data_IF_114012453313
#
_entry.id   IF_114012453313
#
_cell.length_a   1.000
_cell.length_b   1.000
_cell.length_c   1.000
_cell.angle_alpha   90.00
_cell.angle_beta   90.00
_cell.angle_gamma   90.00
#
_symmetry.space_group_name_H-M   'P 1'
#
loop_
_entity.id
_entity.type
_entity.pdbx_description
1 polymer ?
#
# COMPACT_ATOMS: atom_id res chain seq x y z
N UNK A 1 5.03 16.00 -27.55
CA UNK A 1 5.76 14.71 -26.93
C UNK A 1 4.67 13.96 -26.71
N UNK A 2 4.68 12.26 -27.01
CA UNK A 2 3.84 11.45 -25.98
C UNK A 2 4.04 11.38 -25.22
N UNK A 3 2.93 11.11 -24.47
CA UNK A 3 2.83 11.01 -22.69
C UNK A 3 3.92 9.89 -22.43
N UNK A 4 4.40 9.57 -21.34
CA UNK A 4 5.23 8.52 -21.30
C UNK A 4 3.78 7.49 -20.12
N UNK A 5 3.76 6.16 -20.66
CA UNK A 5 2.66 5.13 -19.64
C UNK A 5 3.78 4.15 -19.00
N UNK A 6 3.27 3.97 -17.70
CA UNK A 6 3.84 3.28 -16.85
C UNK A 6 2.78 2.31 -16.30
N UNK A 7 3.14 1.35 -16.10
CA UNK A 7 2.28 0.61 -15.14
C UNK A 7 2.71 0.01 -13.78
N UNK A 8 2.11 1.15 -13.02
CA UNK A 8 2.41 1.04 -11.53
C UNK A 8 1.45 0.17 -10.74
N UNK A 9 2.17 -1.00 -9.52
CA UNK A 9 1.50 -1.41 -8.50
C UNK A 9 1.77 -0.49 -7.52
N UNK A 10 0.36 0.27 -7.01
CA UNK A 10 0.23 0.30 -5.63
C UNK A 10 -0.01 -0.45 -4.69
N UNK A 11 0.59 -0.46 -3.26
CA UNK A 11 0.66 -1.22 -2.40
C UNK A 11 -0.12 0.05 -1.27
N UNK A 12 -0.77 -0.84 -0.58
CA UNK A 12 -1.23 0.44 0.59
C UNK A 12 -0.55 -0.28 1.96
N UNK A 13 0.15 -0.23 2.26
CA UNK A 13 0.80 -0.90 3.40
C UNK A 13 0.47 -0.77 4.71
N UNK A 14 -0.22 0.93 5.08
CA UNK A 14 -1.15 0.84 6.66
C UNK A 14 -2.07 0.81 6.12
N UNK A 15 -3.07 0.23 6.94
CA UNK A 15 -4.44 0.15 7.17
C UNK A 15 -4.96 1.25 7.97
N UNK A 16 -4.25 1.36 9.27
CA UNK A 16 -4.44 2.13 10.82
C UNK A 16 -3.25 1.75 11.59
N UNK A 17 -3.52 3.06 12.60
CA UNK A 17 -2.41 2.50 13.74
C UNK A 17 -2.62 1.87 14.59
N UNK A 18 -4.22 1.42 15.15
CA UNK A 18 -4.37 0.66 16.11
C UNK A 18 -4.94 -0.39 15.03
N UNK A 19 -4.95 -1.70 15.72
CA UNK A 19 -5.85 -3.15 15.27
C UNK A 19 -6.44 -3.57 16.03
N UNK A 20 -7.48 -3.57 16.13
CA UNK A 20 -8.97 -4.25 17.03
C UNK A 20 -8.58 -5.75 16.54
N UNK A 21 -8.39 -6.47 17.85
CA UNK A 21 -8.03 -8.02 17.69
C UNK A 21 -9.03 -9.18 19.29
N UNK A 22 -9.65 -10.09 18.94
CA UNK A 22 -10.36 -10.41 20.04
C UNK A 22 -11.48 -11.17 18.93
N UNK A 23 -12.21 -12.61 19.89
CA UNK A 23 -13.23 -13.11 19.31
C UNK A 23 -14.61 -12.43 18.90
N UNK A 24 -15.56 -12.48 18.14
CA UNK A 24 -16.63 -12.41 17.58
C UNK A 24 -17.48 -11.88 18.86
N UNK A 25 -18.46 -10.81 18.91
CA UNK A 25 -19.49 -10.10 19.79
C UNK A 25 -18.86 -10.02 21.22
N UNK A 26 -17.13 -9.83 21.60
CA UNK A 26 -16.68 -8.54 22.60
C UNK A 26 -17.10 -7.68 22.82
N UNK A 27 -17.37 -6.70 21.73
CA UNK A 27 -17.38 -5.49 21.44
C UNK A 27 -16.63 -4.79 20.51
N UNK A 28 -15.28 -5.05 20.02
CA UNK A 28 -14.90 -4.33 18.73
C UNK A 28 -15.48 -3.01 18.10
N UNK A 29 -16.22 -3.78 17.06
CA UNK A 29 -16.90 -2.72 16.55
C UNK A 29 -17.87 -1.40 17.38
N UNK A 30 -18.26 -1.81 18.46
CA UNK A 30 -18.87 -1.15 19.69
C UNK A 30 -17.85 -0.10 19.75
N UNK A 31 -16.70 -0.49 20.01
CA UNK A 31 -15.67 0.56 20.63
C UNK A 31 -15.18 1.15 19.22
N UNK A 32 -14.83 1.18 18.14
CA UNK A 32 -14.64 1.87 17.39
C UNK A 32 -15.72 3.10 17.23
N UNK A 33 -17.06 2.33 17.19
CA UNK A 33 -18.44 3.17 16.72
C UNK A 33 -18.85 4.49 18.53
N UNK A 34 -18.12 4.28 19.36
CA UNK A 34 -18.04 4.72 20.54
C UNK A 34 -16.51 6.05 20.57
N UNK A 35 -15.75 5.28 20.15
CA UNK A 35 -14.21 6.21 19.89
C UNK A 35 -14.18 7.40 18.81
N UNK A 36 -15.10 6.91 17.89
CA UNK A 36 -14.87 7.55 16.39
C UNK A 36 -15.49 8.79 16.83
N UNK A 37 -14.86 10.15 15.98
CA UNK A 37 -15.22 11.01 16.16
C UNK A 37 -16.38 11.47 15.02
N UNK A 38 -16.06 10.98 14.25
CA UNK A 38 -17.63 11.00 12.95
C UNK A 38 -17.39 9.08 12.85
N UNK A 39 -18.79 8.96 12.22
CA UNK A 39 -19.16 7.48 12.07
C UNK A 39 -18.48 7.01 11.18
N UNK A 40 -17.85 5.50 11.72
CA UNK A 40 -17.23 4.88 11.43
C UNK A 40 -17.19 4.39 9.83
N UNK A 41 -16.23 4.28 9.02
CA UNK A 41 -16.01 4.05 7.38
C UNK A 41 -16.15 2.26 7.25
N UNK A 42 -16.71 2.07 6.72
CA UNK A 42 -16.92 0.76 6.55
C UNK A 42 -16.06 0.78 4.95
N UNK A 43 -14.20 0.47 4.91
CA UNK A 43 -13.64 0.64 3.71
C UNK A 43 -13.74 -0.62 2.97
N UNK A 44 -14.60 -0.43 1.70
CA UNK A 44 -14.74 -2.01 0.99
C UNK A 44 -13.27 -1.65 -0.07
N UNK A 45 -12.44 -2.27 0.45
CA UNK A 45 -11.02 -2.29 -0.05
C UNK A 45 -11.95 -3.19 -1.30
N UNK A 46 -11.47 -3.32 -2.64
CA UNK A 46 -11.76 -4.33 -3.70
C UNK A 46 -10.83 -5.74 -4.01
N UNK A 47 -9.75 -4.96 -3.15
CA UNK A 47 -9.51 -7.08 -2.67
C UNK A 47 -9.53 -7.67 -1.68
N UNK A 48 -10.10 -7.00 -0.90
CA UNK A 48 -10.44 -8.04 0.51
C UNK A 48 -11.60 -8.58 0.73
N UNK A 49 -12.10 -9.76 1.14
CA UNK A 49 -13.38 -10.21 1.81
C UNK A 49 -13.71 -10.39 2.60
N UNK A 50 -13.33 -9.79 3.46
CA UNK A 50 -13.63 -8.83 4.63
C UNK A 50 -13.20 -7.40 4.74
N UNK A 51 -14.44 -6.74 5.10
CA UNK A 51 -14.08 -5.20 4.85
C UNK A 51 -13.88 -4.60 6.80
N UNK A 52 -12.85 -4.60 6.61
CA UNK A 52 -12.48 -3.61 7.74
C UNK A 52 -13.62 -2.22 8.13
N UNK A 53 -13.56 -2.17 9.94
CA UNK A 53 -14.75 -0.78 10.08
C UNK A 53 -13.35 0.37 10.58
N UNK A 54 -13.25 1.30 9.97
CA UNK A 54 -12.60 2.67 10.49
C UNK A 54 -12.67 3.10 11.29
N UNK A 55 -12.44 4.07 12.21
CA UNK A 55 -12.32 4.78 12.90
C UNK A 55 -11.65 6.23 13.13
N UNK A 56 -11.55 7.37 13.00
CA UNK A 56 -10.95 8.08 13.58
C UNK A 56 -10.92 8.54 14.69
N UNK A 57 -10.22 8.56 15.89
CA UNK A 57 -10.10 8.32 17.37
C UNK A 57 -9.48 10.11 17.59
N UNK A 58 -10.34 11.22 17.63
CA UNK A 58 -9.57 12.28 18.20
C UNK A 58 -9.05 12.35 19.53
N UNK A 59 -7.85 12.74 19.68
CA UNK A 59 -7.26 13.63 21.27
C UNK A 59 -7.14 14.73 21.67
N UNK A 60 -7.51 15.49 20.62
CA UNK A 60 -7.63 17.11 20.73
C UNK A 60 -6.06 17.62 20.53
N UNK A 61 -6.12 18.65 20.07
CA UNK A 61 -5.45 19.26 19.89
C UNK A 61 -4.33 19.17 18.45
N UNK A 62 -5.43 18.73 17.41
CA UNK A 62 -5.03 18.61 16.54
C UNK A 62 -4.57 17.07 16.40
N UNK A 63 -4.18 15.98 17.55
CA UNK A 63 -3.72 15.18 17.59
C UNK A 63 -5.21 13.99 17.11
N UNK A 64 -4.75 13.22 16.34
CA UNK A 64 -5.35 11.65 15.93
C UNK A 64 -5.00 10.20 15.61
N UNK A 65 -5.63 9.29 15.51
CA UNK A 65 -5.05 7.89 15.19
C UNK A 65 -6.60 7.03 14.32
N UNK A 66 -5.90 6.61 13.59
CA UNK A 66 -6.88 5.65 12.84
C UNK A 66 -7.20 4.13 13.41
N UNK A 67 -8.33 3.90 14.35
CA UNK A 67 -8.47 2.35 14.86
C UNK A 67 -9.13 1.40 13.51
N UNK A 68 -8.83 0.43 13.85
CA UNK A 68 -9.31 -0.54 13.33
C UNK A 68 -10.15 -1.60 13.81
N UNK A 69 -11.36 -1.84 13.61
CA UNK A 69 -11.87 -3.68 13.25
C UNK A 69 -12.01 -4.20 12.25
N UNK A 70 -10.98 -5.13 12.70
CA UNK A 70 -10.77 -6.01 11.58
C UNK A 70 -11.54 -7.63 11.80
N UNK A 71 -12.96 -7.94 11.41
CA UNK A 71 -13.72 -8.83 11.36
C UNK A 71 -12.92 -9.89 10.93
N UNK A 72 -12.71 -11.37 11.63
CA UNK A 72 -12.84 -12.52 10.97
C UNK A 72 -11.42 -13.21 12.03
N UNK A 73 -11.16 -12.88 13.35
CA UNK A 73 -10.20 -13.93 14.14
C UNK A 73 -11.28 -14.99 14.47
N UNK A 74 -11.54 -16.41 13.83
CA UNK A 74 -11.81 -17.43 14.56
C UNK A 74 -11.15 -18.31 14.34
N UNK A 75 -11.02 -19.54 15.78
CA UNK A 75 -10.36 -20.71 15.63
C UNK A 75 -10.46 -21.39 14.51
N UNK A 76 -8.85 -21.62 13.87
CA UNK A 76 -8.53 -21.94 12.88
C UNK A 76 -7.99 -21.18 11.63
N UNK A 77 -7.91 -19.71 11.92
CA UNK A 77 -7.41 -18.83 10.72
C UNK A 77 -6.60 -18.56 9.80
N UNK A 78 -5.63 -19.44 10.39
CA UNK A 78 -4.05 -20.06 9.74
C UNK A 78 -4.48 -21.18 8.93
N UNK A 79 -5.11 -21.94 9.42
CA UNK A 79 -4.85 -23.24 8.50
C UNK A 79 -6.01 -23.46 7.16
N UNK A 80 -5.90 -22.22 6.80
CA UNK A 80 -5.56 -21.95 5.31
C UNK A 80 -7.03 -22.18 4.92
N UNK A 81 -8.06 -21.50 4.92
CA UNK A 81 -9.84 -21.11 4.47
C UNK A 81 -9.42 -20.13 3.75
N UNK A 82 -8.27 -19.05 3.42
CA UNK A 82 -8.91 -18.33 2.58
C UNK A 82 -8.85 -17.02 3.26
N UNK A 83 -10.17 -16.93 4.26
CA UNK A 83 -10.42 -15.87 5.37
C UNK A 83 -9.84 -15.32 6.25
N UNK A 84 -9.06 -16.36 6.64
CA UNK A 84 -7.58 -16.12 7.81
C UNK A 84 -6.50 -15.52 7.86
N UNK A 85 -6.42 -15.52 6.36
CA UNK A 85 -5.09 -15.15 6.03
C UNK A 85 -5.07 -13.50 5.31
N UNK A 86 -6.16 -13.40 5.07
CA UNK A 86 -6.65 -11.91 4.15
C UNK A 86 -6.88 -10.95 5.93
N UNK A 87 -7.43 -11.52 6.97
CA UNK A 87 -7.72 -10.47 7.90
C UNK A 87 -6.20 -10.41 8.67
N UNK A 88 -5.65 -11.78 8.40
CA UNK A 88 -3.92 -11.08 9.02
C UNK A 88 -2.78 -10.54 8.53
N UNK A 89 -3.39 -10.86 6.97
CA UNK A 89 -2.74 -9.24 6.58
C UNK A 89 -2.93 -7.73 6.67
N UNK A 90 -4.11 -8.18 7.09
CA UNK A 90 -4.72 -6.62 7.69
C UNK A 90 -4.10 -5.94 8.89
N UNK A 91 -3.86 -7.00 9.74
CA UNK A 91 -3.55 -6.83 11.03
C UNK A 91 -1.81 -6.40 10.86
N UNK A 92 -1.18 -7.05 10.30
CA UNK A 92 -0.09 -6.39 9.60
C UNK A 92 0.40 -5.13 9.54
N UNK A 93 -0.87 -4.57 8.99
CA UNK A 93 -0.64 -3.31 8.23
C UNK A 93 -1.07 -2.59 9.67
N UNK A 94 -1.39 -2.65 10.91
CA UNK A 94 -1.46 -1.75 12.48
C UNK A 94 -0.15 -1.65 12.49
N UNK A 95 0.13 -0.42 13.34
CA UNK A 95 1.57 0.01 14.24
C UNK A 95 1.14 -0.68 15.81
N UNK A 96 0.16 -0.78 16.12
CA UNK A 96 -0.11 -1.76 17.42
C UNK A 96 -1.64 -2.26 17.59
N UNK A 97 -1.44 -3.01 18.62
CA UNK A 97 -2.94 -3.91 18.99
C UNK A 97 -3.08 -3.79 20.17
N UNK A 98 -4.75 -3.62 19.74
CA UNK A 98 -5.55 -3.91 21.27
C UNK A 98 -6.40 -4.70 21.21
N UNK A 99 -6.01 -5.60 22.39
CA UNK A 99 -6.71 -7.10 22.57
C UNK A 99 -7.87 -7.21 23.42
N UNK A 100 -9.28 -6.92 22.52
CA UNK A 100 -10.34 -6.98 23.52
C UNK A 100 -11.01 -8.14 23.82
N UNK A 101 -11.33 -8.60 25.29
CA UNK A 101 -11.18 -9.58 26.04
C UNK A 101 -13.01 -9.29 26.48
N UNK A 102 -14.02 -10.20 26.36
CA UNK A 102 -14.92 -10.29 26.88
C UNK A 102 -14.79 -11.11 28.31
N UNK A 103 -14.77 -9.97 29.42
CA UNK A 103 -14.45 -10.15 30.89
C UNK A 103 -15.60 -11.17 31.27
N UNK A 104 -16.68 -10.86 31.21
CA UNK A 104 -18.25 -11.36 31.84
C UNK A 104 -18.40 -12.90 31.38
N UNK A 105 -17.62 -13.18 30.52
CA UNK A 105 -17.64 -15.03 29.28
C UNK A 105 -19.35 -14.93 29.71
N UNK A 106 -20.03 -13.61 28.80
CA UNK A 106 -21.77 -13.69 28.24
C UNK A 106 -21.65 -14.43 27.20
N UNK A 107 -20.81 -14.90 26.68
CA UNK A 107 -20.94 -15.84 25.24
C UNK A 107 -20.37 -17.56 25.54
N UNK A 108 -20.44 -17.53 27.18
CA UNK A 108 -20.21 -19.00 27.64
C UNK A 108 -18.42 -19.64 27.29
N UNK A 109 -17.55 -18.47 27.03
CA UNK A 109 -16.28 -19.52 27.01
C UNK A 109 -15.54 -18.32 28.19
N UNK A 110 -14.22 -18.98 28.52
CA UNK A 110 -13.35 -18.25 29.61
C UNK A 110 -12.61 -17.49 28.97
N UNK A 111 -12.54 -15.99 29.60
CA UNK A 111 -11.62 -14.69 29.06
C UNK A 111 -10.53 -15.22 29.02
N UNK A 112 -9.24 -15.98 29.37
CA UNK A 112 -8.37 -16.48 29.57
C UNK A 112 -8.03 -17.58 28.71
N UNK A 113 -9.30 -18.58 27.88
CA UNK A 113 -8.44 -19.27 26.88
C UNK A 113 -8.82 -18.19 25.84
N UNK A 114 -10.08 -17.53 25.79
CA UNK A 114 -9.78 -16.33 24.77
C UNK A 114 -8.86 -16.08 24.50
N UNK A 115 -8.05 -15.55 25.08
CA UNK A 115 -6.85 -14.42 25.48
C UNK A 115 -5.71 -15.35 24.71
N UNK A 116 -5.40 -16.82 25.28
CA UNK A 116 -4.67 -17.27 24.85
C UNK A 116 -4.82 -17.71 23.18
N UNK A 117 -6.29 -18.27 22.84
CA UNK A 117 -6.12 -18.78 21.51
C UNK A 117 -5.85 -17.43 20.76
N UNK A 118 -6.26 -16.46 21.01
CA UNK A 118 -5.97 -15.22 19.82
C UNK A 118 -4.22 -15.12 19.70
N UNK A 119 -3.83 -14.56 21.15
CA UNK A 119 -2.31 -14.79 20.94
C UNK A 119 -1.77 -16.16 20.09
N UNK A 120 -2.00 -17.10 20.78
CA UNK A 120 -1.80 -18.41 19.87
C UNK A 120 -1.43 -18.24 18.50
N UNK A 121 -2.68 -18.16 17.70
CA UNK A 121 -3.43 -17.63 16.27
C UNK A 121 -2.16 -16.39 15.55
N UNK A 122 -2.28 -15.45 16.20
CA UNK A 122 -1.36 -14.16 15.88
C UNK A 122 -0.18 -14.31 15.71
N UNK A 123 0.49 -15.36 16.64
CA UNK A 123 1.90 -15.97 16.58
C UNK A 123 2.22 -17.15 15.80
N UNK A 124 1.06 -18.10 15.67
CA UNK A 124 1.02 -19.47 14.53
C UNK A 124 1.59 -18.60 13.13
N UNK A 125 0.48 -17.17 12.27
CA UNK A 125 0.45 -16.54 11.42
C UNK A 125 1.97 -15.91 11.10
N UNK A 126 2.28 -15.00 12.07
CA UNK A 126 3.44 -14.26 12.11
C UNK A 126 4.26 -14.14 13.47
N UNK A 127 5.20 -14.42 13.56
CA UNK A 127 5.85 -14.33 15.29
C UNK A 127 6.07 -12.90 15.57
N UNK A 128 6.22 -11.59 14.11
CA UNK A 128 6.48 -10.41 14.38
C UNK A 128 5.28 -9.91 14.80
N UNK A 129 4.12 -9.85 14.50
CA UNK A 129 2.84 -9.94 14.92
C UNK A 129 2.83 -10.27 16.64
N UNK A 130 2.97 -11.15 17.13
CA UNK A 130 2.93 -11.50 18.42
C UNK A 130 4.03 -10.74 19.04
N UNK A 131 5.45 -9.82 18.13
CA UNK A 131 5.91 -8.87 19.08
C UNK A 131 5.93 -7.34 19.07
N UNK A 132 4.50 -7.18 18.23
CA UNK A 132 3.78 -5.95 18.24
C UNK A 132 3.45 -5.37 19.64
N UNK A 133 3.54 -3.60 20.04
CA UNK A 133 3.11 -3.78 20.88
C UNK A 133 1.63 -3.71 20.65
N UNK A 134 1.27 -4.15 22.17
CA UNK A 134 -0.10 -4.70 22.29
C UNK A 134 -0.59 -4.52 23.95
N UNK A 135 -1.60 -3.94 23.73
CA UNK A 135 -2.58 -3.86 25.40
C UNK A 135 -3.80 -4.92 25.32
N UNK A 136 -4.63 -4.45 26.91
CA UNK A 136 -5.48 -5.79 26.38
C UNK A 136 -6.51 -4.78 27.43
N UNK A 137 -7.33 -4.68 26.39
CA UNK A 137 -8.94 -4.34 26.75
C UNK A 137 -10.40 -5.60 27.36
N UNK A 138 -10.38 -5.57 28.43
CA UNK A 138 -11.38 -6.15 29.39
C UNK A 138 -12.75 -5.38 29.44
N UNK A 139 -13.67 -5.50 28.27
CA UNK A 139 -14.95 -5.18 27.79
C UNK A 139 -16.01 -6.22 28.58
N UNK A 140 -16.99 -6.01 28.78
CA UNK A 140 -18.24 -5.95 29.69
C UNK A 140 -17.91 -5.92 30.84
N UNK A 141 -17.28 -5.15 31.44
CA UNK A 141 -17.30 -5.11 32.73
C UNK A 141 -18.66 -5.00 33.61
N UNK A 142 -20.10 -4.54 33.51
CA UNK A 142 -21.02 -4.31 33.73
C UNK A 142 -21.84 -5.35 34.04
N UNK A 143 -21.34 -6.42 33.26
CA UNK A 143 -22.05 -7.32 33.17
C UNK A 143 -20.96 -8.61 34.32
N UNK A 144 -19.71 -8.54 34.88
CA UNK A 144 -18.66 -9.48 35.22
C UNK A 144 -18.78 -8.84 36.95
N UNK A 145 -18.06 -9.85 37.61
CA UNK A 145 -17.97 -9.35 39.38
C UNK A 145 -16.36 -9.41 39.32
N UNK A 146 -16.67 -8.36 40.21
CA UNK A 146 -14.92 -7.20 40.60
C UNK A 146 -14.26 -8.23 40.44
N UNK A 147 -14.35 -9.90 41.11
CA UNK A 147 -13.57 -10.94 41.57
C UNK A 147 -13.31 -11.08 39.99
N UNK A 148 -14.00 -11.66 38.94
CA UNK A 148 -13.69 -12.08 37.78
C UNK A 148 -13.05 -10.68 37.03
N UNK A 149 -12.97 -9.71 37.19
CA UNK A 149 -11.57 -8.97 36.22
C UNK A 149 -10.74 -8.63 37.70
N UNK A 150 -10.41 -8.78 38.48
CA UNK A 150 -9.23 -8.97 38.90
C UNK A 150 -8.70 -10.23 38.72
N UNK A 151 -9.07 -11.17 38.74
CA UNK A 151 -8.28 -12.02 38.07
C UNK A 151 -7.94 -12.46 36.75
N UNK A 152 -8.56 -11.87 35.96
CA UNK A 152 -8.57 -11.90 34.42
C UNK A 152 -7.27 -10.58 34.22
N UNK A 153 -7.31 -10.05 35.08
CA UNK A 153 -6.20 -8.21 35.56
C UNK A 153 -5.14 -9.00 35.67
N UNK A 154 -4.81 -9.65 37.06
CA UNK A 154 -3.80 -10.19 37.42
C UNK A 154 -3.38 -11.38 36.30
N UNK A 155 -4.24 -12.54 35.54
CA UNK A 155 -3.64 -12.53 34.80
C UNK A 155 -3.14 -12.62 33.48
N UNK A 156 -3.12 -10.88 32.81
CA UNK A 156 -3.06 -10.49 31.51
C UNK A 156 -1.52 -9.67 32.28
N UNK A 157 -1.59 -8.95 32.93
CA UNK A 157 -0.39 -8.22 33.65
C UNK A 157 0.58 -9.67 34.30
N UNK A 158 0.36 -10.74 34.63
CA UNK A 158 1.44 -11.58 35.00
C UNK A 158 2.05 -11.66 33.33
N UNK A 159 1.84 -11.91 32.51
CA UNK A 159 2.11 -12.21 30.93
C UNK A 159 2.77 -10.45 30.21
N UNK A 160 2.66 -9.25 31.36
CA UNK A 160 3.39 -8.48 30.58
C UNK A 160 2.58 -7.65 30.18
N UNK A 161 1.28 -7.78 30.07
CA UNK A 161 0.43 -6.23 28.70
C UNK A 161 0.03 -5.41 29.88
N UNK A 162 -0.33 -3.94 29.50
CA UNK A 162 -0.97 -3.26 30.55
C UNK A 162 -2.87 -3.72 29.97
N UNK A 163 -3.54 -3.64 31.25
CA UNK A 163 -4.92 -3.99 31.19
C UNK A 163 -5.75 -3.11 31.33
N UNK A 164 -6.68 -2.50 30.79
CA UNK A 164 -8.10 -1.84 30.63
C UNK A 164 -9.20 -2.32 31.13
N UNK A 165 -9.53 -2.17 32.25
CA UNK A 165 -11.17 -2.60 32.20
C UNK A 165 -12.29 -1.49 31.43
N UNK A 166 -12.91 -1.82 30.74
CA UNK A 166 -14.05 -0.84 30.25
C UNK A 166 -15.55 -1.61 29.69
N UNK A 167 -16.14 -0.53 29.52
CA UNK A 167 -17.38 -0.84 28.97
C UNK A 167 -17.83 0.12 27.99
N UNK A 168 -17.61 -0.70 26.81
CA UNK A 168 -17.34 0.16 25.43
C UNK A 168 -18.96 0.78 25.10
N UNK A 169 -20.02 -0.13 25.40
CA UNK A 169 -21.21 0.63 24.91
C UNK A 169 -21.57 1.85 25.73
N UNK A 170 -21.02 2.00 26.76
CA UNK A 170 -21.49 3.21 27.69
C UNK A 170 -20.33 4.45 27.49
N UNK A 171 -19.34 3.95 27.20
CA UNK A 171 -17.83 4.48 26.89
C UNK A 171 -17.58 4.65 28.31
N UNK A 172 -17.64 3.99 29.42
CA UNK A 172 -17.02 4.16 30.69
C UNK A 172 -15.21 4.05 30.79
N UNK A 173 -14.85 3.85 31.21
CA UNK A 173 -12.79 3.85 31.57
C UNK A 173 -12.67 3.64 30.18
N UNK A 174 -12.46 4.27 29.37
CA UNK A 174 -12.54 4.04 27.62
C UNK A 174 -11.23 5.24 27.84
N UNK A 175 -10.98 6.00 27.90
CA UNK A 175 -10.31 7.86 27.93
C UNK A 175 -9.10 6.99 28.12
N UNK A 176 -8.85 6.50 29.46
CA UNK A 176 -7.29 5.96 30.30
C UNK A 176 -6.49 5.47 29.24
N UNK A 177 -7.13 4.18 28.52
CA UNK A 177 -6.42 3.61 27.76
C UNK A 177 -6.47 4.00 26.32
N UNK A 178 -7.58 5.10 25.55
CA UNK A 178 -7.20 6.04 24.86
C UNK A 178 -5.74 6.53 24.63
N UNK A 179 -5.29 7.03 25.52
CA UNK A 179 -4.25 8.23 26.61
C UNK A 179 -3.30 7.08 26.29
N UNK A 180 -2.87 5.70 27.21
CA UNK A 180 -1.57 4.96 27.09
C UNK A 180 -2.01 4.54 25.58
N UNK A 181 -2.78 4.04 24.36
CA UNK A 181 -2.57 3.95 23.25
C UNK A 181 -2.26 5.61 22.48
N UNK A 182 -1.95 6.65 22.95
CA UNK A 182 -1.17 7.74 22.15
C UNK A 182 -0.16 7.92 22.71
N UNK A 183 0.36 7.41 23.87
CA UNK A 183 1.50 7.71 24.50
C UNK A 183 2.93 6.51 23.45
N UNK A 184 2.04 5.30 23.81
CA UNK A 184 2.60 4.60 22.64
C UNK A 184 3.22 4.46 21.25
N UNK A 185 1.59 4.87 20.79
CA UNK A 185 1.96 5.38 19.33
C UNK A 185 3.19 6.32 18.93
N UNK A 186 3.39 7.15 20.39
CA UNK A 186 3.93 8.73 20.27
C UNK A 186 5.84 8.11 20.23
N UNK A 187 5.64 7.18 20.65
CA UNK A 187 6.91 6.33 20.86
C UNK A 187 7.59 5.33 19.59
N UNK A 188 6.72 5.00 18.92
CA UNK A 188 6.85 3.71 17.76
C UNK A 188 7.56 4.89 16.92
N UNK A 189 8.38 4.08 16.07
CA UNK A 189 9.14 4.91 15.00
C UNK A 189 7.81 5.04 14.31
N UNK A 190 7.84 6.55 13.39
CA UNK A 190 7.37 6.98 12.56
C UNK A 190 6.84 5.46 10.90
N UNK A 191 6.13 5.91 10.50
CA UNK A 191 5.69 4.80 9.41
C UNK A 191 6.92 5.06 8.52
N UNK A 192 7.79 4.30 8.24
CA UNK A 192 8.45 4.45 7.01
C UNK A 192 8.28 4.75 5.73
N UNK A 193 8.65 6.20 5.48
CA UNK A 193 7.75 6.36 4.22
C UNK A 193 9.01 5.39 3.39
N UNK A 194 8.27 4.95 2.07
CA UNK A 194 9.34 4.88 0.98
C UNK A 194 9.90 5.78 0.42
N UNK A 195 10.80 6.27 0.45
CA UNK A 195 11.74 7.03 0.09
C UNK A 195 11.70 6.50 -1.37
N UNK A 196 11.19 7.14 -2.42
CA UNK A 196 11.26 6.90 -4.23
C UNK A 196 12.41 6.58 -4.03
N UNK A 197 12.77 5.49 -4.73
CA UNK A 197 14.62 5.04 -5.05
C UNK A 197 14.88 6.18 -5.92
N UNK A 198 15.64 7.19 -6.27
CA UNK A 198 15.32 8.38 -7.14
C UNK A 198 15.93 7.33 -8.55
N UNK A 199 14.82 7.58 -9.00
CA UNK A 199 14.58 7.15 -10.71
C UNK A 199 16.27 7.19 -11.18
N UNK A 200 16.92 6.25 -11.94
CA UNK A 200 17.94 6.52 -12.55
C UNK A 200 17.96 7.80 -13.66
N UNK A 201 18.66 8.90 -13.23
CA UNK A 201 18.59 9.91 -13.82
C UNK A 201 19.07 9.90 -14.78
N UNK A 202 18.58 9.72 -15.94
CA UNK A 202 18.93 9.82 -17.20
C UNK A 202 19.40 10.78 -18.10
N UNK A 203 20.81 10.48 -17.89
CA UNK A 203 21.31 11.74 -18.08
C UNK A 203 21.38 12.24 -19.54
N UNK A 204 21.20 13.05 -20.69
CA UNK A 204 21.77 13.44 -21.93
C UNK A 204 23.10 12.25 -22.52
N UNK A 205 24.27 12.56 -21.54
CA UNK A 205 25.19 11.47 -21.92
C UNK A 205 24.92 10.11 -22.04
N UNK A 206 24.02 9.27 -21.04
CA UNK A 206 23.57 7.75 -21.32
C UNK A 206 23.28 7.63 -22.73
N UNK A 207 22.83 8.55 -23.69
CA UNK A 207 22.73 8.52 -25.15
C UNK A 207 23.54 8.99 -25.93
N UNK A 208 24.67 8.54 -25.36
CA UNK A 208 26.04 8.90 -26.62
C UNK A 208 26.39 7.88 -27.82
N UNK A 209 25.23 8.16 -28.16
CA UNK A 209 25.32 7.16 -29.93
C UNK A 209 23.67 7.99 -30.51
N UNK A 210 24.44 9.27 -31.43
CA UNK A 210 24.05 9.72 -32.50
C UNK A 210 23.89 8.47 -33.82
N UNK A 211 24.60 7.66 -33.07
CA UNK A 211 25.02 6.62 -34.12
C UNK A 211 23.71 6.57 -35.26
N UNK A 212 24.06 6.68 -36.39
CA UNK A 212 23.24 6.44 -37.28
C UNK A 212 23.90 5.14 -38.82
N UNK A 213 22.96 3.99 -38.04
CA UNK A 213 23.62 3.12 -38.84
C UNK A 213 22.23 2.76 -41.01
N UNK A 214 23.41 3.41 -41.94
CA UNK A 214 22.71 3.39 -43.23
C UNK A 214 23.24 1.56 -43.77
N UNK A 215 22.03 1.14 -44.31
CA UNK A 215 21.80 -0.19 -45.27
C UNK A 215 21.68 0.00 -46.27
N UNK A 216 22.10 -0.42 -47.30
CA UNK A 216 21.47 -0.48 -48.92
C UNK A 216 21.18 -2.17 -48.88
N UNK A 217 19.63 -2.16 -49.04
CA UNK A 217 18.95 -3.68 -48.97
C UNK A 217 18.21 -3.61 -50.51
N UNK A 218 18.32 -4.55 -51.47
CA UNK A 218 17.92 -3.86 -52.83
C UNK A 218 17.46 -2.69 -53.55
N UNK A 219 18.15 -1.79 -53.32
CA UNK A 219 18.15 -0.75 -54.02
C UNK A 219 17.22 0.57 -52.61
N UNK A 220 16.96 0.17 -51.82
CA UNK A 220 16.33 0.72 -50.64
C UNK A 220 17.49 1.01 -49.92
N UNK A 221 17.64 2.38 -49.60
CA UNK A 221 18.55 2.48 -47.89
C UNK A 221 17.78 2.28 -46.48
N UNK A 222 17.90 1.80 -46.11
CA UNK A 222 17.66 1.78 -44.81
C UNK A 222 18.56 2.26 -43.41
N UNK A 223 17.46 3.24 -43.07
CA UNK A 223 18.53 4.11 -41.75
C UNK A 223 17.77 3.77 -40.35
N UNK A 224 19.14 2.85 -39.53
CA UNK A 224 18.49 2.77 -38.08
C UNK A 224 19.15 3.68 -36.98
N UNK A 225 18.51 4.25 -36.29
CA UNK A 225 18.71 5.03 -35.09
C UNK A 225 18.09 5.51 -34.03
N UNK A 226 17.91 4.51 -32.93
CA UNK A 226 17.38 4.40 -31.36
C UNK A 226 16.88 6.00 -31.20
N UNK A 227 17.66 7.01 -31.35
CA UNK A 227 16.86 8.09 -30.83
C UNK A 227 16.42 8.86 -32.10
N UNK A 228 16.12 8.28 -33.29
CA UNK A 228 15.27 8.51 -34.41
C UNK A 228 13.56 7.89 -34.68
N UNK A 229 13.63 6.74 -33.73
CA UNK A 229 12.55 6.26 -33.43
C UNK A 229 11.44 7.22 -32.40
N UNK A 230 12.67 7.77 -31.39
CA UNK A 230 11.43 8.63 -30.67
C UNK A 230 10.92 9.73 -30.86
N UNK A 231 11.81 10.62 -32.40
CA UNK A 231 11.51 11.38 -33.10
C UNK A 231 10.22 11.29 -33.55
N UNK A 232 10.14 10.72 -34.54
CA UNK A 232 9.37 10.07 -35.66
C UNK A 232 8.02 9.90 -34.60
N UNK A 233 8.31 9.33 -33.48
CA UNK A 233 6.37 8.96 -32.62
C UNK A 233 5.87 10.14 -32.02
N UNK A 234 6.83 11.61 -32.43
CA UNK A 234 6.66 12.60 -31.96
C UNK A 234 6.10 13.51 -33.02
N UNK A 235 5.99 12.81 -34.63
CA UNK A 235 5.87 13.52 -35.90
C UNK A 235 4.45 13.05 -36.06
N UNK A 236 3.90 14.01 -36.34
CA UNK A 236 2.65 13.81 -37.08
C UNK A 236 2.88 14.66 -38.97
N UNK A 237 2.97 13.32 -39.10
CA UNK A 237 3.46 12.89 -41.05
C UNK A 237 2.15 13.73 -41.96
N UNK A 238 1.04 14.04 -40.98
CA UNK A 238 -0.11 14.50 -42.11
C UNK A 238 0.34 16.39 -42.37
N UNK A 239 0.53 16.49 -40.98
CA UNK A 239 1.02 18.43 -40.97
C UNK A 239 2.73 18.59 -41.90
N UNK A 240 2.07 19.57 -42.43
CA UNK A 240 3.31 20.50 -43.44
C UNK A 240 4.72 21.22 -42.12
N UNK A 241 4.06 21.35 -41.50
CA UNK A 241 5.14 22.19 -40.38
C UNK A 241 6.05 21.24 -39.85
N UNK A 242 5.37 19.67 -39.22
CA UNK A 242 6.30 18.76 -38.76
C UNK A 242 6.53 18.26 -39.36
N UNK A 243 6.63 18.15 -40.65
CA UNK A 243 7.40 17.27 -41.81
C UNK A 243 8.67 18.13 -42.11
N UNK A 244 8.46 19.56 -41.89
CA UNK A 244 9.84 20.32 -42.47
C UNK A 244 10.81 20.71 -40.95
N UNK A 245 9.67 20.15 -39.70
CA UNK A 245 10.96 19.74 -38.66
C UNK A 245 11.85 19.04 -38.89
N UNK A 246 10.76 17.79 -39.29
CA UNK A 246 11.41 16.28 -39.34
C UNK A 246 12.47 16.24 -40.53
N UNK A 247 12.16 16.78 -41.39
CA UNK A 247 13.28 17.00 -42.00
C UNK A 247 15.00 17.69 -41.71
N UNK A 248 14.50 18.91 -40.84
CA UNK A 248 15.52 19.61 -40.25
C UNK A 248 16.11 18.98 -39.21
N UNK A 249 15.56 18.18 -38.53
CA UNK A 249 16.17 17.11 -38.04
C UNK A 249 17.00 15.61 -38.61
N UNK A 250 16.71 15.18 -39.54
CA UNK A 250 17.66 14.46 -39.87
C UNK A 250 18.52 15.17 -40.63
N UNK A 251 19.01 16.97 -41.37
CA UNK A 251 20.10 17.46 -41.82
C UNK A 251 21.09 18.00 -40.24
N UNK A 252 20.21 17.95 -39.46
CA UNK A 252 21.28 18.60 -38.20
C UNK A 252 21.69 17.76 -37.48
N UNK A 253 20.89 16.33 -37.27
CA UNK A 253 22.17 14.79 -36.93
C UNK A 253 22.55 14.09 -37.84
N UNK A 254 23.07 14.58 -39.45
CA UNK A 254 23.76 14.29 -40.07
C UNK A 254 23.26 12.97 -41.06
N UNK A 255 21.91 12.48 -40.93
CA UNK A 255 21.40 11.23 -41.22
C UNK A 255 21.92 12.00 -42.75
N UNK A 256 21.51 12.77 -43.60
CA UNK A 256 21.37 13.27 -45.17
C UNK A 256 22.70 13.40 -45.38
N UNK A 257 23.87 12.92 -44.39
CA UNK A 257 24.88 13.29 -44.78
C UNK A 257 25.74 11.49 -44.70
N UNK A 258 24.92 10.98 -43.76
CA UNK A 258 25.46 9.22 -43.77
C UNK A 258 24.53 8.40 -45.14
N UNK A 259 23.55 9.02 -45.77
CA UNK A 259 23.10 8.19 -46.85
C UNK A 259 23.85 8.73 -47.91
N UNK A 260 24.00 9.64 -48.17
CA UNK A 260 24.59 10.38 -49.21
C UNK A 260 26.73 9.56 -49.35
N UNK A 261 27.12 9.25 -47.74
CA UNK A 261 28.18 8.34 -47.60
C UNK A 261 28.10 7.42 -48.22
N UNK A 262 26.56 6.68 -48.14
CA UNK A 262 26.48 5.47 -48.81
C UNK A 262 26.16 5.32 -50.10
N UNK A 263 25.76 6.02 -50.78
CA UNK A 263 25.89 6.41 -52.15
C UNK A 263 24.80 6.60 -52.59
N UNK A 264 23.25 7.09 -51.80
CA UNK A 264 22.13 7.27 -52.06
C UNK A 264 22.32 8.61 -52.60
N UNK A 265 21.49 8.99 -54.04
CA UNK A 265 21.02 9.72 -54.69
C UNK A 265 19.41 10.07 -55.46
N UNK A 266 19.24 11.11 -55.80
CA UNK A 266 18.24 11.68 -56.05
C UNK A 266 16.94 10.83 -56.57
N UNK A 267 16.10 10.51 -56.38
CA UNK A 267 15.29 9.51 -56.75
C UNK A 267 14.99 8.15 -56.08
N UNK A 268 16.33 7.68 -54.91
CA UNK A 268 16.54 6.73 -54.32
C UNK A 268 15.55 6.31 -53.40
N UNK A 269 15.30 4.99 -53.30
CA UNK A 269 14.13 5.32 -51.83
C UNK A 269 14.66 4.99 -50.77
N UNK A 270 14.25 5.81 -49.24
CA UNK A 270 14.88 5.77 -47.96
C UNK A 270 13.75 5.19 -47.42
N UNK A 271 14.29 4.54 -46.56
CA UNK A 271 13.41 3.66 -45.46
C UNK A 271 13.51 3.93 -44.07
N UNK A 272 12.86 4.34 -43.06
CA UNK A 272 13.41 4.83 -41.98
C UNK A 272 12.04 4.18 -41.48
N UNK A 273 12.06 2.89 -40.38
CA UNK A 273 11.46 2.29 -39.90
C UNK A 273 10.40 1.92 -40.88
N UNK A 274 9.35 2.39 -40.25
CA UNK A 274 8.03 2.47 -41.13
C UNK A 274 7.18 3.86 -41.82
N UNK A 275 8.45 4.52 -41.96
CA UNK A 275 8.46 5.58 -43.18
C UNK A 275 9.10 5.40 -44.84
N UNK A 276 8.54 5.44 -45.62
CA UNK A 276 9.23 5.36 -47.23
C UNK A 276 9.40 6.47 -47.83
N UNK A 277 9.96 6.91 -48.39
CA UNK A 277 10.22 8.26 -48.92
C UNK A 277 11.31 8.51 -49.95
N UNK A 278 11.13 9.31 -50.80
CA UNK A 278 12.24 9.39 -52.47
C UNK A 278 12.74 10.66 -51.87
N UNK A 279 14.49 9.69 -52.00
CA UNK A 279 15.67 11.21 -51.19
C UNK A 279 15.44 12.26 -52.42
N UNK A 280 15.61 13.51 -51.64
CA UNK A 280 15.53 14.87 -52.88
C UNK A 280 16.39 15.00 -52.33
N UNK A 281 17.67 15.94 -53.06
CA UNK A 281 18.54 16.53 -53.00
C UNK A 281 18.43 18.07 -52.42
#
# INVERSE_FOLDING_TARGET
>A
MPGEEFNVTLELKLLADVGLVGFPNVGKSTLVSVVSQAKPLIANYHFTTITPVLGVVSMGEGSSFVMADIPGLIEGAWQGTGLGHQFLRHIERCRMLVHIVDVSGSEGRDPKEDFETINNELKKFNPELAERPMIVAGNKCDMATDEQIADFKAYVEAQGYDFFPIMAAIRYDVDPMLNKIREMLSKLPPIAHYEAEPAPIVTAEDFDDHAVTVKNVNGIYTVEADWLLQVMKSINFDDYESLNYFQKVLIDNGVIDALRAKGCSEGDTVSIYELEFDFVD
#
